data_IF_305008712324
#
_entry.id   IF_305008712324
#
_cell.length_a   1.000
_cell.length_b   1.000
_cell.length_c   1.000
_cell.angle_alpha   90.00
_cell.angle_beta   90.00
_cell.angle_gamma   90.00
#
_symmetry.space_group_name_H-M   'P 1'
#
loop_
_entity.id
_entity.type
_entity.pdbx_description
1 polymer ?
#
# COMPACT_ATOMS: atom_id res chain seq x y z
N UNK A 1 15.33 25.22 0.70
CA UNK A 1 14.51 24.82 0.35
C UNK A 1 13.18 23.55 0.20
N UNK A 2 12.27 23.97 0.61
CA UNK A 2 11.47 22.59 0.22
C UNK A 2 10.69 22.29 -1.22
N UNK A 3 11.30 21.48 -1.43
CA UNK A 3 10.75 21.28 -3.03
C UNK A 3 9.54 20.32 -2.26
N UNK A 4 8.60 20.66 -2.15
CA UNK A 4 7.28 19.77 -1.99
C UNK A 4 6.45 19.45 -3.74
N UNK A 5 7.05 18.25 -3.72
CA UNK A 5 6.25 18.13 -5.19
C UNK A 5 4.69 18.01 -4.59
N UNK A 6 3.11 18.34 -5.70
CA UNK A 6 2.36 18.41 -5.20
C UNK A 6 2.09 17.11 -4.83
N UNK A 7 1.92 16.62 -3.20
CA UNK A 7 1.62 15.42 -2.79
C UNK A 7 -0.29 15.73 -2.91
N UNK A 8 -0.72 14.74 -3.93
CA UNK A 8 -2.45 14.98 -4.12
C UNK A 8 -3.08 14.14 -2.97
N UNK A 9 -3.73 14.68 -2.25
CA UNK A 9 -4.42 14.10 -1.64
C UNK A 9 -6.09 14.19 -1.71
N UNK A 10 -6.43 13.20 -1.79
CA UNK A 10 -8.04 12.79 -2.35
C UNK A 10 -8.94 12.06 -1.06
N UNK A 11 -10.04 12.16 -0.91
CA UNK A 11 -10.77 11.29 -0.17
C UNK A 11 -10.94 9.72 -1.00
N UNK A 12 -10.96 8.74 -0.09
CA UNK A 12 -10.63 7.43 -0.58
C UNK A 12 -12.25 7.04 0.05
N UNK A 13 -12.40 5.35 -0.69
CA UNK A 13 -13.83 4.70 -0.20
C UNK A 13 -13.34 4.18 1.20
N UNK A 14 -14.49 4.27 1.44
CA UNK A 14 -14.60 3.38 3.19
C UNK A 14 -13.91 1.83 2.57
N UNK A 15 -12.49 1.61 3.14
CA UNK A 15 -11.51 0.29 2.42
C UNK A 15 -12.34 -0.80 3.32
N UNK A 16 -13.03 -0.80 4.55
CA UNK A 16 -13.85 -1.98 5.32
C UNK A 16 -15.03 -2.16 4.49
N UNK A 17 -15.94 -1.57 4.04
CA UNK A 17 -17.34 -1.45 3.41
C UNK A 17 -16.78 -2.49 1.85
N UNK A 18 -15.76 -1.64 1.48
CA UNK A 18 -15.13 -2.12 0.01
C UNK A 18 -14.61 -3.56 0.26
N UNK A 19 -13.88 -3.69 1.15
CA UNK A 19 -13.61 -5.17 1.41
C UNK A 19 -14.72 -6.51 1.41
N UNK A 20 -15.55 -5.73 2.30
CA UNK A 20 -16.56 -6.54 2.50
C UNK A 20 -17.36 -6.90 1.33
N UNK A 21 -17.91 -5.51 0.34
CA UNK A 21 -18.68 -5.71 -0.90
C UNK A 21 -17.78 -7.22 -2.19
N UNK A 22 -16.22 -6.61 -2.20
CA UNK A 22 -15.66 -7.75 -2.34
C UNK A 22 -15.49 -8.88 -1.99
N UNK A 23 -15.66 -9.50 -1.01
CA UNK A 23 -16.03 -11.02 -0.04
C UNK A 23 -14.43 -11.26 0.39
N UNK A 24 -13.75 -10.04 0.23
CA UNK A 24 -12.70 -10.34 0.45
C UNK A 24 -12.38 -9.79 2.41
N UNK A 25 -11.53 -10.23 3.21
CA UNK A 25 -10.55 -9.89 4.58
C UNK A 25 -10.32 -8.05 4.72
N UNK A 26 -10.88 -7.67 5.21
CA UNK A 26 -10.87 -6.31 5.41
C UNK A 26 -8.94 -6.02 5.80
N UNK A 27 -8.31 -5.44 5.38
CA UNK A 27 -6.80 -4.59 5.71
C UNK A 27 -6.96 -4.03 7.15
N UNK A 28 -6.11 -4.81 7.72
CA UNK A 28 -5.86 -4.05 9.21
C UNK A 28 -4.32 -3.54 9.41
N UNK A 29 -3.91 -2.80 10.48
CA UNK A 29 -2.78 -2.36 10.51
C UNK A 29 -1.88 -1.47 9.20
N UNK A 30 -0.58 -2.77 9.05
CA UNK A 30 -0.39 -2.03 7.55
C UNK A 30 -0.04 -3.17 6.58
N UNK A 31 -0.68 -2.56 5.33
CA UNK A 31 -1.43 -3.69 4.33
C UNK A 31 -1.05 -3.66 2.91
N UNK A 32 -0.69 -4.40 2.08
CA UNK A 32 -0.30 -4.11 0.58
C UNK A 32 -2.03 -4.27 0.18
N UNK A 33 -2.65 -3.39 -0.38
CA UNK A 33 -3.94 -3.49 -1.32
C UNK A 33 -3.30 -3.83 -3.19
N UNK A 34 -4.46 -4.35 -3.36
CA UNK A 34 -4.57 -4.45 -5.05
C UNK A 34 -4.61 -2.77 -5.69
N UNK A 35 -3.84 -2.64 -6.25
CA UNK A 35 -4.14 -1.15 -7.20
C UNK A 35 -5.01 -1.38 -7.81
N UNK A 36 -5.96 -1.70 -7.86
CA UNK A 36 -7.61 -1.54 -9.01
C UNK A 36 -8.26 -1.58 -7.54
N UNK A 37 -8.66 -1.85 -6.41
CA UNK A 37 -9.14 -2.23 -5.19
C UNK A 37 -10.89 -0.86 -5.11
N UNK A 38 -10.40 0.40 -5.72
CA UNK A 38 -11.33 0.97 -5.99
C UNK A 38 -11.99 0.56 -7.27
N UNK A 39 -11.44 -0.34 -8.18
CA UNK A 39 -12.54 0.04 -9.57
C UNK A 39 -12.68 -1.35 -9.67
N UNK A 40 -11.96 -2.71 -9.11
CA UNK A 40 -12.22 -4.00 -9.50
C UNK A 40 -13.78 -4.86 -9.09
N UNK A 41 -14.21 -5.65 -10.22
CA UNK A 41 -16.04 -5.45 -9.87
C UNK A 41 -16.41 -6.59 -9.21
N UNK A 42 -15.09 -7.46 -8.77
CA UNK A 42 -15.06 -8.73 -7.99
C UNK A 42 -13.48 -8.72 -7.50
N UNK A 43 -13.42 -9.57 -6.43
CA UNK A 43 -12.22 -10.58 -5.81
C UNK A 43 -11.88 -11.07 -7.09
N UNK A 44 -11.81 -12.14 -8.02
CA UNK A 44 -11.37 -12.49 -8.93
C UNK A 44 -10.30 -11.49 -10.17
N UNK A 45 -10.88 -9.61 -10.17
CA UNK A 45 -10.36 -9.19 -11.04
C UNK A 45 -9.28 -8.07 -9.99
N UNK A 46 -8.90 -8.00 -8.57
CA UNK A 46 -7.94 -7.77 -8.03
C UNK A 46 -6.45 -8.23 -8.61
N UNK A 47 -5.73 -7.11 -8.74
CA UNK A 47 -4.64 -7.13 -9.90
C UNK A 47 -3.39 -6.20 -8.38
N UNK A 48 -2.33 -6.82 -7.91
CA UNK A 48 -1.27 -6.43 -7.35
C UNK A 48 0.00 -5.87 -8.14
N UNK A 49 0.44 -4.88 -7.68
CA UNK A 49 1.94 -4.55 -8.07
C UNK A 49 2.59 -5.32 -8.34
N UNK A 50 3.38 -5.73 -9.22
CA UNK A 50 4.36 -6.85 -9.20
C UNK A 50 5.86 -6.70 -8.04
N UNK A 51 5.76 -5.70 -7.52
CA UNK A 51 6.84 -5.49 -6.21
C UNK A 51 5.79 -5.92 -5.30
N UNK A 52 4.71 -6.18 -5.21
CA UNK A 52 4.25 -6.91 -3.82
C UNK A 52 4.52 -8.42 -2.96
N UNK A 53 5.01 -8.54 -3.74
CA UNK A 53 5.58 -10.51 -2.90
C UNK A 53 6.68 -10.08 -2.23
N UNK A 54 8.08 -8.93 -3.39
CA UNK A 54 8.76 -8.96 -2.70
C UNK A 54 8.50 -7.73 -1.61
N UNK A 55 7.90 -6.88 -1.13
CA UNK A 55 7.43 -6.10 -0.24
C UNK A 55 7.32 -6.96 0.82
N UNK A 56 5.96 -7.89 0.67
CA UNK A 56 6.16 -8.56 1.78
C UNK A 56 6.68 -9.74 2.42
N UNK A 57 7.75 -10.42 1.59
CA UNK A 57 8.78 -10.64 2.02
C UNK A 57 9.95 -9.92 2.47
N UNK A 58 9.59 -8.85 2.24
CA UNK A 58 10.76 -7.61 2.57
C UNK A 58 10.41 -7.15 4.43
N UNK A 59 9.14 -6.37 4.39
CA UNK A 59 8.59 -6.85 5.56
C UNK A 59 8.54 -7.47 6.44
N UNK A 60 8.17 -8.97 6.29
CA UNK A 60 8.37 -9.62 7.15
C UNK A 60 10.06 -10.24 7.64
N UNK A 61 10.91 -9.83 6.69
CA UNK A 61 12.59 -9.97 7.79
C UNK A 61 12.65 -9.40 8.90
N UNK A 62 11.85 -7.57 8.69
CA UNK A 62 12.04 -6.87 9.88
C UNK A 62 10.81 -7.25 11.09
N UNK A 63 10.25 -8.10 11.09
CA UNK A 63 8.98 -8.60 12.16
C UNK A 63 7.79 -7.58 11.39
N UNK A 64 6.88 -6.99 10.00
CA UNK A 64 6.18 -5.70 9.90
C UNK A 64 5.27 -7.41 8.70
N UNK A 65 3.99 -7.19 9.47
CA UNK A 65 3.08 -8.09 9.01
C UNK A 65 1.93 -7.98 8.31
N UNK A 66 2.31 -8.07 6.53
CA UNK A 66 1.29 -7.29 5.43
C UNK A 66 -0.70 -8.19 6.38
N UNK A 67 -1.35 -7.03 6.92
CA UNK A 67 -2.26 -7.34 7.18
C UNK A 67 -3.83 -7.29 5.78
N UNK A 68 -2.97 -7.22 4.99
CA UNK A 68 -4.11 -7.21 3.72
C UNK A 68 -4.52 -8.11 3.28
N UNK A 69 -5.80 -8.56 2.38
CA UNK A 69 -6.23 -9.56 1.69
C UNK A 69 -5.88 -10.73 0.77
N UNK A 70 -4.11 -10.35 0.76
CA UNK A 70 -3.81 -11.19 0.29
C UNK A 70 -3.61 -12.73 1.25
N UNK A 71 -3.95 -14.20 0.60
CA UNK A 71 -3.59 -15.11 1.03
C UNK A 71 -2.44 -15.95 0.64
N UNK A 72 -1.58 -16.02 0.73
CA UNK A 72 -0.18 -16.42 0.39
C UNK A 72 -0.35 -18.08 -0.65
N UNK A 73 0.73 -18.35 -1.30
CA UNK A 73 0.83 -18.74 -2.20
C UNK A 73 0.31 -20.50 -1.96
N UNK A 74 0.01 -20.90 -0.71
CA UNK A 74 -0.32 -22.15 -0.25
C UNK A 74 -2.59 -22.41 -0.57
N UNK A 75 -3.28 -20.32 -0.67
CA UNK A 75 -4.13 -20.84 -0.54
C UNK A 75 -4.68 -20.40 -1.59
N UNK A 76 -3.88 -20.15 -3.37
CA UNK A 76 -4.93 -19.75 -3.99
C UNK A 76 -5.69 -21.13 -4.98
N UNK A 77 -6.22 -22.04 -4.51
CA UNK A 77 -7.01 -23.17 -4.65
C UNK A 77 -8.65 -22.67 -4.18
N UNK A 78 -8.63 -21.16 -3.80
CA UNK A 78 -9.82 -20.41 -3.64
C UNK A 78 -9.83 -18.86 -3.67
N UNK A 79 -9.79 -18.54 -4.88
CA UNK A 79 -10.35 -17.31 -5.02
C UNK A 79 -9.76 -16.05 -4.98
N UNK A 80 -9.17 -16.14 -4.05
CA UNK A 80 -8.70 -14.51 -3.42
C UNK A 80 -7.28 -14.24 -3.48
N UNK A 81 -6.47 -14.92 -4.48
CA UNK A 81 -5.17 -14.38 -4.79
C UNK A 81 -5.34 -13.87 -5.81
N UNK A 82 -5.16 -12.11 -5.64
CA UNK A 82 -4.83 -10.86 -7.30
C UNK A 82 -3.76 -11.26 -7.91
N UNK A 83 -3.87 -11.28 -9.42
CA UNK A 83 -2.70 -11.75 -10.15
C UNK A 83 -1.80 -10.47 -10.06
N UNK A 84 -0.63 -10.85 -10.63
CA UNK A 84 0.45 -9.48 -11.01
C UNK A 84 0.28 -8.63 -11.67
N UNK A 85 0.09 -7.38 -11.91
CA UNK A 85 0.32 -6.63 -12.73
C UNK A 85 1.43 -5.00 -12.95
N UNK A 86 2.47 -4.60 -13.58
CA UNK A 86 3.55 -4.67 -13.95
C UNK A 86 2.78 -2.51 -14.14
N UNK A 87 1.59 -2.73 -14.18
CA UNK A 87 0.80 -1.41 -14.68
C UNK A 87 -0.06 -1.22 -13.55
N UNK A 88 -0.42 -1.95 -12.86
CA UNK A 88 -1.34 -1.41 -11.80
C UNK A 88 -0.45 -0.43 -10.41
N UNK A 89 -0.69 0.42 -9.68
CA UNK A 89 -0.55 1.03 -8.69
C UNK A 89 -0.03 0.14 -7.80
N UNK A 90 1.43 0.74 -6.68
CA UNK A 90 1.54 0.20 -5.69
C UNK A 90 0.57 0.74 -4.52
N UNK A 91 -0.35 -0.18 -3.52
CA UNK A 91 -1.24 0.47 -3.01
C UNK A 91 -0.82 0.22 -1.22
N UNK A 92 -0.60 0.97 -0.62
CA UNK A 92 -0.65 0.82 0.83
C UNK A 92 -1.01 1.31 1.54
N UNK A 93 -1.87 0.54 2.37
CA UNK A 93 -2.74 0.84 3.38
C UNK A 93 -2.06 0.81 5.24
N UNK A 94 -2.61 2.01 5.67
CA UNK A 94 -2.31 2.28 6.98
C UNK A 94 -3.61 2.56 7.93
N UNK A 95 -3.75 1.46 8.64
CA UNK A 95 -4.92 1.48 9.33
C UNK A 95 -4.85 1.55 11.36
N UNK A 96 -5.93 1.69 11.55
CA UNK A 96 -6.44 1.72 12.73
C UNK A 96 -6.21 1.05 13.87
N UNK A 97 -5.27 -0.12 13.29
CA UNK A 97 -4.73 -1.07 13.73
C UNK A 97 -3.12 -1.02 14.33
N UNK A 98 -2.63 0.49 13.85
CA UNK A 98 -1.35 0.62 13.78
C UNK A 98 -1.13 1.71 15.66
N UNK A 99 -1.89 0.53 16.58
CA UNK A 99 -1.23 1.13 18.03
C UNK A 99 -0.63 1.62 18.81
N UNK A 100 0.54 1.24 18.30
CA UNK A 100 1.87 1.08 19.31
C UNK A 100 3.25 2.27 18.81
N UNK A 101 3.52 2.50 17.59
CA UNK A 101 4.05 3.26 17.06
C UNK A 101 3.58 3.32 15.84
N UNK A 102 2.84 4.29 15.30
CA UNK A 102 2.34 4.54 13.98
C UNK A 102 3.59 5.40 13.24
N UNK A 103 4.34 5.89 13.83
CA UNK A 103 5.44 6.85 12.83
C UNK A 103 6.47 6.04 12.77
N UNK A 104 6.86 4.91 13.59
CA UNK A 104 8.22 3.72 13.41
C UNK A 104 7.85 3.13 12.67
N UNK A 105 6.53 2.31 12.64
CA UNK A 105 6.22 1.34 11.47
C UNK A 105 5.68 1.97 9.91
N UNK A 106 5.43 3.49 10.22
CA UNK A 106 5.32 3.97 8.73
C UNK A 106 6.43 3.86 8.37
N UNK A 107 7.38 4.49 8.87
CA UNK A 107 8.75 4.64 8.66
C UNK A 107 9.72 3.58 8.23
N UNK A 108 9.51 2.42 8.71
CA UNK A 108 10.00 1.12 8.50
C UNK A 108 9.22 0.47 7.34
N UNK A 109 7.55 0.65 6.96
CA UNK A 109 7.48 0.64 5.60
C UNK A 109 7.78 0.80 4.46
N UNK A 110 8.16 2.65 4.60
CA UNK A 110 8.67 3.20 3.31
C UNK A 110 9.60 2.96 2.90
N UNK A 111 10.58 2.72 3.97
CA UNK A 111 12.35 2.48 4.18
C UNK A 111 12.48 1.45 3.18
N UNK A 112 11.55 0.23 3.49
CA UNK A 112 11.43 -1.27 2.64
C UNK A 112 11.13 -1.06 1.43
N UNK A 113 9.88 0.26 0.99
CA UNK A 113 9.36 0.49 -0.37
C UNK A 113 10.53 0.82 -1.13
N UNK A 114 11.01 1.64 -0.82
CA UNK A 114 12.30 2.27 -1.22
C UNK A 114 13.72 1.38 -1.63
N UNK A 115 13.87 0.68 -0.91
CA UNK A 115 14.69 -0.78 -0.55
C UNK A 115 14.36 -1.53 -1.53
N UNK A 116 13.19 -2.16 -1.99
CA UNK A 116 12.65 -3.08 -3.24
C UNK A 116 12.33 -2.52 -4.31
N UNK A 117 11.91 -1.14 -4.40
CA UNK A 117 12.15 -0.86 -5.36
C UNK A 117 13.72 -0.18 -6.24
N UNK A 118 14.26 -0.29 -5.43
CA UNK A 118 15.75 0.42 -5.97
C UNK A 118 16.79 -0.48 -6.05
N UNK A 119 16.76 -1.75 -5.60
CA UNK A 119 17.04 -2.65 -5.70
C UNK A 119 16.46 -4.10 -6.58
N UNK A 120 15.30 -4.25 -7.68
CA UNK A 120 15.24 -4.83 -8.20
C UNK A 120 14.96 -3.81 -9.60
N UNK A 121 15.47 -3.75 -10.59
CA UNK A 121 15.48 -3.30 -11.98
C UNK A 121 14.49 -3.93 -12.53
N UNK A 122 14.32 -5.10 -12.54
CA UNK A 122 12.95 -5.92 -12.98
C UNK A 122 11.52 -5.33 -13.00
N UNK A 123 11.51 -4.38 -11.42
CA UNK A 123 10.57 -3.75 -11.41
C UNK A 123 9.83 -2.79 -12.19
N UNK A 124 11.17 -2.28 -12.64
CA UNK A 124 11.55 -0.99 -13.55
C UNK A 124 10.95 -0.43 -15.22
N UNK A 125 9.70 -0.76 -15.56
CA UNK A 125 9.84 -0.32 -16.81
C UNK A 125 9.48 1.16 -17.00
N UNK A 126 9.75 2.05 -15.93
CA UNK A 126 9.47 3.45 -16.09
C UNK A 126 10.39 4.14 -14.90
N UNK A 127 11.09 4.98 -14.97
CA UNK A 127 11.42 5.34 -13.85
C UNK A 127 11.10 6.38 -12.36
N UNK A 128 9.53 6.59 -12.87
CA UNK A 128 8.51 7.01 -12.13
C UNK A 128 7.85 6.26 -11.39
N UNK A 129 8.15 5.72 -9.81
CA UNK A 129 7.71 4.82 -9.18
C UNK A 129 6.09 5.42 -8.87
N UNK A 130 4.87 4.92 -9.06
CA UNK A 130 3.41 4.84 -8.65
C UNK A 130 3.19 4.06 -7.59
N UNK A 131 2.86 5.36 -6.11
CA UNK A 131 2.91 4.40 -5.01
C UNK A 131 1.24 5.17 -4.91
N UNK A 132 0.15 4.96 -3.91
CA UNK A 132 -0.96 5.16 -3.21
C UNK A 132 -0.75 4.64 -1.88
N UNK A 133 -0.48 5.69 -0.72
CA UNK A 133 -1.10 5.58 0.37
C UNK A 133 -2.46 5.73 0.97
N UNK A 134 -2.68 5.32 1.09
CA UNK A 134 -4.21 5.07 1.61
C UNK A 134 -4.29 4.85 3.31
N UNK A 135 -4.59 5.67 4.24
CA UNK A 135 -4.69 6.63 5.12
C UNK A 135 -6.13 6.31 5.81
N UNK A 136 -6.29 5.30 6.95
CA UNK A 136 -7.61 5.97 8.10
C UNK A 136 -7.07 6.75 9.04
N UNK A 137 -8.10 7.29 8.99
CA UNK A 137 -8.13 8.74 9.71
C UNK A 137 -9.06 8.60 10.89
N UNK A 138 -8.27 8.99 12.25
CA UNK A 138 -9.41 8.76 13.66
C UNK A 138 -10.77 8.93 13.35
N UNK A 139 -11.01 9.41 11.93
CA UNK A 139 -12.84 10.05 12.46
C UNK A 139 -13.03 8.74 11.50
N UNK A 140 -12.24 7.73 11.29
CA UNK A 140 -12.91 6.55 10.36
C UNK A 140 -13.40 7.02 8.96
N UNK A 141 -12.89 8.14 8.59
CA UNK A 141 -12.59 8.18 6.90
C UNK A 141 -11.36 8.23 6.41
N UNK A 142 -11.10 7.84 5.09
CA UNK A 142 -10.20 7.51 4.37
C UNK A 142 -9.28 8.43 3.28
N UNK A 143 -8.14 8.60 3.64
CA UNK A 143 -7.36 9.46 2.36
C UNK A 143 -6.21 8.74 1.39
N UNK A 144 -6.29 9.32 0.07
CA UNK A 144 -5.45 8.56 -0.24
C UNK A 144 -4.17 9.43 -0.40
N UNK A 145 -2.91 9.03 -0.51
CA UNK A 145 -1.94 10.06 -0.80
C UNK A 145 -1.10 9.69 -1.94
N UNK A 146 -1.40 10.45 -3.28
CA UNK A 146 -0.95 9.87 -4.46
C UNK A 146 0.24 10.07 -4.65
N UNK A 147 1.47 9.53 -4.88
CA UNK A 147 2.74 9.86 -4.91
C UNK A 147 3.24 8.93 -6.54
N UNK A 148 3.66 10.18 -7.57
CA UNK A 148 4.69 10.04 -8.76
C UNK A 148 5.63 10.62 -8.58
N UNK A 149 6.99 9.57 -8.79
CA UNK A 149 8.28 10.80 -8.82
C UNK A 149 9.39 9.11 -8.37
N UNK A 150 10.74 9.81 -8.19
CA UNK A 150 11.46 8.80 -7.96
C UNK A 150 11.68 8.19 -5.93
N UNK A 151 12.51 7.18 -6.30
CA UNK A 151 12.44 6.58 -5.33
C UNK A 151 13.41 7.49 -3.90
N UNK A 152 13.79 8.34 -4.04
CA UNK A 152 14.18 9.35 -2.54
C UNK A 152 13.91 10.43 -2.49
N UNK A 153 12.47 10.84 -2.99
CA UNK A 153 11.37 11.63 -2.71
C UNK A 153 10.02 11.06 -1.69
N UNK A 154 10.06 9.63 -1.80
CA UNK A 154 9.23 9.06 -0.90
C UNK A 154 9.22 9.25 0.93
N UNK A 155 10.41 9.96 1.43
CA UNK A 155 10.41 10.67 2.33
C UNK A 155 9.69 11.41 2.83
N UNK A 156 9.13 12.68 1.93
CA UNK A 156 7.81 13.37 1.47
C UNK A 156 6.68 12.64 1.90
N UNK A 157 6.34 12.06 1.01
CA UNK A 157 5.05 11.24 1.54
C UNK A 157 4.92 10.37 3.08
N UNK A 158 5.99 9.53 3.44
CA UNK A 158 6.02 9.07 4.68
C UNK A 158 6.22 9.96 5.72
N UNK A 159 6.28 11.45 5.62
CA UNK A 159 6.24 12.80 6.29
C UNK A 159 4.77 12.76 6.30
N UNK A 160 4.30 13.15 5.31
CA UNK A 160 2.72 13.46 5.48
C UNK A 160 2.06 12.54 5.64
N UNK A 161 2.20 11.02 5.38
CA UNK A 161 0.85 10.19 6.26
C UNK A 161 1.49 10.06 7.83
N UNK A 162 2.28 10.19 8.30
CA UNK A 162 2.56 10.19 10.08
C UNK A 162 2.25 11.68 10.18
N UNK A 163 2.01 12.75 9.79
CA UNK A 163 1.25 13.72 10.05
C UNK A 163 -0.35 13.89 10.18
N UNK A 164 -0.92 13.03 9.24
CA UNK A 164 -2.45 12.93 9.34
C UNK A 164 -2.33 11.80 10.47
N UNK A 165 -1.69 10.64 10.84
CA UNK A 165 -2.15 9.85 12.41
C UNK A 165 -1.66 10.72 13.91
N UNK A 166 -1.36 12.09 13.65
CA UNK A 166 -0.60 12.75 14.57
C UNK A 166 -2.02 13.54 15.57
#
# INVERSE_FOLDING_TARGET
MKYLMPLRTTEYVDVVARAAELGIRAPVGIALLPGNFMTAASAAELRYHEAAPHLRSAWRSIGLIDGGPYRGPREHAAGAGGALDPKASLVVFFGSGLRTSPARLITLAFGMIVSVLTLRPDCEGSREIRLDAVVERPDGSYACFEYRGDGYELFALAQAVRETWT
#
